data_IF_881094284985
#
_entry.id   IF_881094284985
#
_cell.length_a   1.000
_cell.length_b   1.000
_cell.length_c   1.000
_cell.angle_alpha   90.00
_cell.angle_beta   90.00
_cell.angle_gamma   90.00
#
_symmetry.space_group_name_H-M   'P 1'
#
loop_
_entity.id
_entity.type
_entity.pdbx_description
1 polymer ?
#
# COMPACT_ATOMS: atom_id res chain seq x y z
N UNK A 1 -15.45 59.78 -43.57
CA UNK A 1 -14.60 59.59 -42.67
C UNK A 1 -15.26 58.50 -41.66
N UNK A 2 -14.71 56.90 -41.81
CA UNK A 2 -15.10 55.52 -41.12
C UNK A 2 -14.17 55.21 -39.94
N UNK A 3 -14.58 55.69 -38.93
CA UNK A 3 -13.79 55.21 -38.15
C UNK A 3 -14.13 53.37 -38.03
N UNK A 4 -13.20 53.06 -37.44
CA UNK A 4 -12.77 51.71 -37.26
C UNK A 4 -12.90 51.00 -36.26
N UNK A 5 -13.44 50.18 -35.62
CA UNK A 5 -13.16 50.12 -33.84
C UNK A 5 -12.97 48.80 -33.72
N UNK A 6 -11.41 48.76 -33.58
CA UNK A 6 -10.87 47.56 -33.14
C UNK A 6 -11.10 46.94 -31.81
N UNK A 7 -11.98 46.03 -31.57
CA UNK A 7 -12.42 45.04 -30.68
C UNK A 7 -11.08 44.14 -30.41
N UNK A 8 -10.20 44.53 -29.09
CA UNK A 8 -9.12 43.00 -29.09
C UNK A 8 -10.15 42.44 -28.04
N UNK A 9 -10.27 41.06 -28.66
CA UNK A 9 -10.46 39.78 -27.90
C UNK A 9 -9.20 39.15 -27.11
N UNK A 10 -9.99 39.75 -25.40
CA UNK A 10 -8.83 38.65 -24.45
C UNK A 10 -9.29 36.81 -24.47
N UNK A 11 -8.08 36.71 -24.40
CA UNK A 11 -8.29 34.96 -24.43
C UNK A 11 -8.15 35.02 -22.68
N UNK A 12 -8.85 34.61 -22.08
CA UNK A 12 -8.73 33.89 -21.39
C UNK A 12 -8.44 32.77 -21.04
N UNK A 13 -6.61 32.24 -20.71
CA UNK A 13 -6.56 31.35 -20.41
C UNK A 13 -6.98 30.14 -19.16
N UNK A 14 -7.43 29.47 -19.40
CA UNK A 14 -7.76 28.98 -18.01
C UNK A 14 -6.09 27.88 -17.49
N UNK A 15 -5.83 28.86 -16.33
CA UNK A 15 -4.77 28.10 -15.57
C UNK A 15 -5.39 26.84 -15.17
N UNK A 16 -4.89 25.63 -15.36
CA UNK A 16 -5.06 24.69 -14.73
C UNK A 16 -4.02 24.58 -12.99
N UNK A 17 -4.41 25.17 -12.03
CA UNK A 17 -3.66 24.24 -10.86
C UNK A 17 -3.55 22.63 -10.57
N UNK A 18 -2.04 22.79 -11.20
CA UNK A 18 -1.29 21.82 -10.89
C UNK A 18 -1.56 21.23 -9.69
N UNK A 19 -2.61 20.82 -8.36
CA UNK A 19 -2.24 20.63 -6.86
C UNK A 19 -1.52 19.06 -7.33
N UNK A 20 -0.27 19.71 -7.47
CA UNK A 20 0.99 18.42 -6.92
C UNK A 20 0.36 18.16 -5.41
N UNK A 21 0.10 17.63 -5.14
CA UNK A 21 0.20 16.87 -3.57
C UNK A 21 1.68 16.09 -3.42
N UNK A 22 2.51 16.74 -2.91
CA UNK A 22 3.42 16.32 -3.00
C UNK A 22 3.43 14.71 -1.74
N UNK A 23 2.97 13.45 -2.26
CA UNK A 23 2.99 12.63 -1.52
C UNK A 23 4.20 11.54 -1.90
N UNK A 24 5.22 12.32 -1.90
CA UNK A 24 6.86 11.06 -2.98
C UNK A 24 6.81 10.00 -1.96
N UNK A 25 5.78 9.48 -1.56
CA UNK A 25 5.91 7.35 -0.69
C UNK A 25 4.77 7.27 -1.06
N UNK A 26 3.67 7.76 -1.88
CA UNK A 26 2.41 6.68 -1.81
C UNK A 26 2.72 5.61 -2.75
N UNK A 27 2.84 4.27 -2.47
CA UNK A 27 2.68 2.86 -3.58
C UNK A 27 1.22 3.32 -3.79
N UNK A 28 1.68 3.35 -5.24
CA UNK A 28 0.16 3.92 -6.33
C UNK A 28 -0.44 1.77 -6.54
N UNK A 29 -0.90 1.95 -5.47
CA UNK A 29 -1.26 0.28 -5.60
C UNK A 29 -2.92 -0.01 -5.12
N UNK A 30 -3.63 -0.20 -5.76
CA UNK A 30 -5.33 -0.05 -5.61
C UNK A 30 -5.80 -0.86 -5.23
N UNK A 31 -5.26 -2.22 -5.21
CA UNK A 31 -5.65 -3.77 -4.95
C UNK A 31 -4.65 -4.88 -3.59
N UNK A 32 -5.34 -5.58 -3.23
CA UNK A 32 -3.89 -6.59 -2.34
C UNK A 32 -3.42 -7.14 -2.88
N UNK A 33 -3.47 -7.45 -4.44
CA UNK A 33 -3.18 -7.95 -5.35
C UNK A 33 -1.80 -7.34 -5.70
N UNK A 34 -2.17 -6.09 -6.18
CA UNK A 34 -1.10 -5.14 -6.59
C UNK A 34 0.09 -4.56 -5.47
N UNK A 35 -0.23 -4.46 -4.09
CA UNK A 35 0.34 -4.22 -3.51
C UNK A 35 1.06 -5.47 -2.97
N UNK A 36 0.83 -6.65 -3.08
CA UNK A 36 1.57 -8.29 -2.91
C UNK A 36 2.48 -8.16 -4.12
N UNK A 37 2.13 -7.86 -5.34
CA UNK A 37 3.30 -7.97 -6.26
C UNK A 37 4.66 -7.07 -6.40
N UNK A 38 3.70 -5.95 -6.09
CA UNK A 38 4.76 -4.50 -5.80
C UNK A 38 5.90 -3.94 -4.63
N UNK A 39 5.09 -4.62 -3.57
CA UNK A 39 5.61 -4.42 -1.92
C UNK A 39 6.80 -5.62 -1.77
N UNK A 40 5.23 -6.41 -1.35
CA UNK A 40 6.07 -8.00 -0.45
C UNK A 40 6.78 -9.24 -1.68
N UNK A 41 5.96 -9.15 -2.59
CA UNK A 41 6.69 -10.21 -3.71
C UNK A 41 8.36 -10.54 -3.43
N UNK A 42 9.03 -8.90 -3.60
CA UNK A 42 10.14 -8.88 -3.81
C UNK A 42 11.33 -10.01 -3.31
N UNK A 43 10.59 -10.03 -1.70
CA UNK A 43 10.84 -10.68 -0.78
C UNK A 43 10.09 -12.14 -0.50
N UNK A 44 8.71 -12.07 -0.26
CA UNK A 44 7.99 -13.28 -0.01
C UNK A 44 7.51 -14.44 -1.57
N UNK A 45 8.27 -13.71 -2.05
CA UNK A 45 8.10 -14.46 -3.92
C UNK A 45 7.31 -14.42 -4.54
N UNK A 46 7.29 -14.74 -5.35
CA UNK A 46 5.98 -15.12 -6.46
C UNK A 46 5.31 -16.50 -5.59
N UNK A 47 3.94 -16.16 -5.82
CA UNK A 47 2.86 -16.76 -5.36
C UNK A 47 2.78 -17.47 -3.41
N UNK A 48 3.90 -16.04 -3.27
CA UNK A 48 4.17 -16.17 -1.55
C UNK A 48 4.88 -17.21 -0.69
N UNK A 49 5.59 -18.22 -1.95
CA UNK A 49 6.06 -19.15 -1.76
C UNK A 49 7.24 -19.34 -0.60
N UNK A 50 7.81 -17.49 0.15
CA UNK A 50 9.14 -17.29 0.60
C UNK A 50 10.38 -18.01 -0.13
N UNK A 51 11.41 -17.51 0.73
CA UNK A 51 13.13 -17.92 0.40
C UNK A 51 13.71 -18.53 1.28
N UNK A 52 14.70 -19.30 1.18
CA UNK A 52 15.61 -20.00 2.07
C UNK A 52 17.13 -19.73 1.41
N UNK A 53 18.16 -19.67 1.89
CA UNK A 53 18.93 -19.11 1.07
C UNK A 53 20.24 -18.48 2.11
N UNK A 54 21.18 -17.02 1.55
CA UNK A 54 21.84 -16.02 2.59
C UNK A 54 21.05 -15.37 3.73
N UNK A 55 19.80 -15.64 3.39
CA UNK A 55 18.19 -15.13 4.24
C UNK A 55 17.48 -15.73 4.06
N UNK A 56 16.28 -16.12 5.23
CA UNK A 56 14.76 -17.00 5.26
C UNK A 56 14.01 -15.68 5.14
N UNK A 57 12.91 -15.74 4.53
CA UNK A 57 11.70 -14.97 3.77
C UNK A 57 10.32 -16.42 3.93
N UNK A 58 9.54 -15.61 5.16
CA UNK A 58 8.81 -16.95 5.58
C UNK A 58 7.88 -17.31 4.21
N UNK A 59 7.21 -18.46 4.01
CA UNK A 59 6.13 -18.38 3.15
C UNK A 59 4.81 -18.27 3.57
N UNK A 60 4.43 -17.38 3.25
CA UNK A 60 2.74 -16.77 2.83
C UNK A 60 1.65 -17.72 2.45
N UNK A 61 2.49 -19.08 1.84
CA UNK A 61 1.47 -19.96 1.04
C UNK A 61 1.05 -20.90 2.05
N UNK A 62 0.15 -21.48 2.35
CA UNK A 62 -0.34 -22.70 3.50
C UNK A 62 0.00 -22.06 5.00
N UNK A 63 -0.05 -20.67 5.01
CA UNK A 63 0.40 -20.43 5.98
C UNK A 63 -0.75 -20.38 7.31
N UNK A 64 -0.53 -21.32 8.41
CA UNK A 64 -1.45 -21.38 9.63
C UNK A 64 -1.43 -20.56 10.73
N UNK A 65 -0.09 -19.46 10.51
CA UNK A 65 0.14 -18.28 11.39
C UNK A 65 -0.73 -17.09 10.87
N UNK A 66 -1.53 -16.69 9.49
CA UNK A 66 -2.91 -15.93 8.98
C UNK A 66 -3.91 -16.22 9.10
N UNK A 67 -4.48 -17.64 9.73
CA UNK A 67 -5.67 -17.79 10.88
C UNK A 67 -6.24 -16.38 11.65
N UNK A 68 -5.07 -15.82 12.44
CA UNK A 68 -5.48 -15.10 13.24
C UNK A 68 -5.15 -13.77 12.61
N UNK A 69 -6.23 -12.68 11.90
CA UNK A 69 -5.96 -11.69 11.09
C UNK A 69 -5.15 -10.38 11.75
N UNK A 70 -5.16 -10.43 13.40
CA UNK A 70 -4.16 -9.85 13.83
C UNK A 70 -2.95 -10.06 13.70
N UNK A 71 -2.03 -10.99 13.64
CA UNK A 71 -1.50 -11.81 12.91
C UNK A 71 -0.41 -10.90 12.28
N UNK A 72 -0.74 -11.20 10.48
CA UNK A 72 -0.20 -10.29 9.51
C UNK A 72 -1.08 -8.97 9.83
N UNK A 73 -2.12 -8.36 10.48
CA UNK A 73 -1.44 -6.64 10.46
C UNK A 73 -0.41 -6.24 11.14
N UNK A 74 -0.25 -6.75 12.35
CA UNK A 74 0.63 -6.21 13.17
C UNK A 74 2.24 -6.59 12.54
N UNK A 75 2.83 -7.42 11.90
CA UNK A 75 3.76 -8.09 10.99
C UNK A 75 3.73 -7.15 10.05
N UNK A 76 2.72 -6.39 8.87
CA UNK A 76 2.94 -5.65 8.53
C UNK A 76 2.81 -3.80 8.87
N UNK A 77 2.06 -3.68 9.59
CA UNK A 77 2.22 -2.45 10.75
C UNK A 77 3.54 -2.07 11.07
N UNK A 78 4.01 -3.57 11.83
CA UNK A 78 5.55 -3.09 12.60
C UNK A 78 6.74 -3.73 12.37
N UNK A 79 6.65 -4.25 11.22
CA UNK A 79 7.88 -5.18 10.23
C UNK A 79 8.55 -6.57 11.97
N UNK A 80 9.32 -6.95 11.41
CA UNK A 80 9.85 -8.14 12.37
C UNK A 80 10.85 -8.91 11.58
N UNK A 81 12.05 -8.41 12.61
CA UNK A 81 13.75 -8.52 12.02
C UNK A 81 13.78 -8.27 10.71
N UNK A 82 13.80 -8.77 9.41
CA UNK A 82 14.44 -8.20 8.21
C UNK A 82 13.08 -8.11 7.83
N UNK A 83 12.06 -7.77 7.99
CA UNK A 83 10.92 -7.52 7.47
C UNK A 83 10.80 -5.96 7.91
N UNK A 84 10.36 -4.90 7.16
CA UNK A 84 10.37 -3.89 7.25
C UNK A 84 9.35 -3.64 7.81
N UNK A 85 8.94 -2.63 8.48
CA UNK A 85 7.61 -1.52 8.70
C UNK A 85 7.12 -0.87 7.56
N UNK A 86 5.59 -1.25 7.42
CA UNK A 86 4.86 -0.33 6.70
C UNK A 86 3.70 0.79 6.96
N UNK A 87 3.89 0.64 8.11
CA UNK A 87 2.69 2.11 8.70
C UNK A 87 3.44 3.08 8.51
N UNK A 88 2.93 4.15 8.40
CA UNK A 88 2.77 5.87 7.03
C UNK A 88 3.47 5.43 6.16
N UNK A 89 3.67 3.66 5.90
CA UNK A 89 4.55 3.24 4.16
C UNK A 89 3.33 3.36 3.26
N UNK A 90 2.21 2.49 3.81
CA UNK A 90 1.49 2.06 3.21
C UNK A 90 -0.17 2.88 4.05
N UNK A 91 -1.14 2.39 2.90
CA UNK A 91 -2.27 3.59 3.67
C UNK A 91 -3.31 2.10 4.99
N UNK A 92 -4.27 2.12 5.69
CA UNK A 92 -4.87 1.27 6.34
C UNK A 92 -5.56 0.80 5.42
N UNK A 93 -5.98 1.16 4.20
CA UNK A 93 -6.31 0.13 3.10
C UNK A 93 -5.90 -0.30 2.67
N UNK A 94 -4.84 0.34 2.14
CA UNK A 94 -3.95 -0.88 1.42
C UNK A 94 -3.16 -2.36 2.07
N UNK A 95 -3.27 -1.98 3.50
CA UNK A 95 -2.76 -2.76 4.44
C UNK A 95 -3.66 -4.00 4.60
N UNK A 96 -5.27 -3.61 4.75
CA UNK A 96 -6.50 -4.09 4.48
C UNK A 96 -6.50 -5.20 3.62
N UNK A 97 -6.61 -4.75 2.73
CA UNK A 97 -6.35 -5.24 1.13
C UNK A 97 -5.33 -6.35 0.83
N UNK A 98 -4.12 -6.27 1.28
CA UNK A 98 -2.86 -7.16 1.30
C UNK A 98 -2.73 -8.15 1.83
N UNK A 99 -3.37 -7.98 3.29
CA UNK A 99 -3.68 -8.81 4.62
C UNK A 99 -4.85 -9.74 3.99
N UNK A 100 -5.56 -9.29 3.44
CA UNK A 100 -7.17 -9.96 3.08
C UNK A 100 -6.82 -11.02 1.62
N UNK A 101 -5.78 -10.11 1.10
CA UNK A 101 -5.76 -11.01 -0.36
C UNK A 101 -4.14 -12.54 0.43
N UNK A 102 -3.79 -12.38 0.90
CA UNK A 102 -2.55 -13.13 1.42
C UNK A 102 -3.32 -14.14 2.11
N UNK A 103 -4.70 -13.78 3.17
CA UNK A 103 -5.28 -14.76 3.79
C UNK A 103 -6.39 -15.34 2.84
N UNK A 104 -6.65 -15.34 2.17
CA UNK A 104 -7.44 -16.12 0.72
C UNK A 104 -6.45 -16.25 -0.39
N UNK A 105 -5.32 -16.19 -0.66
CA UNK A 105 -4.68 -16.74 -1.82
C UNK A 105 -3.54 -17.87 -0.97
N UNK A 106 -3.02 -18.20 -2.29
CA UNK A 106 -1.54 -19.01 -2.40
C UNK A 106 -2.04 -20.46 -1.63
N UNK A 107 -2.90 -21.51 -1.67
CA UNK A 107 -3.55 -22.49 -0.90
C UNK A 107 -4.02 -21.81 0.85
N UNK A 108 -4.39 -20.62 1.28
CA UNK A 108 -4.80 -19.86 2.44
C UNK A 108 -6.45 -19.75 2.28
N UNK A 109 -7.17 -20.02 2.94
CA UNK A 109 -9.07 -19.95 3.12
C UNK A 109 -9.31 -19.29 4.40
N UNK A 110 -8.49 -18.23 4.93
CA UNK A 110 -9.15 -17.47 6.00
C UNK A 110 -9.80 -16.49 5.37
N UNK A 111 -11.43 -16.56 5.74
CA UNK A 111 -12.22 -15.28 5.00
C UNK A 111 -12.72 -14.49 5.74
N UNK A 112 -12.54 -14.50 6.92
CA UNK A 112 -12.52 -13.43 8.38
C UNK A 112 -12.14 -11.95 7.70
N UNK A 113 -12.87 -11.04 7.18
CA UNK A 113 -12.17 -9.80 6.49
C UNK A 113 -11.63 -8.73 7.38
N UNK A 114 -10.30 -8.54 7.18
CA UNK A 114 -9.58 -7.16 8.08
C UNK A 114 -10.41 -6.18 7.26
N UNK A 115 -10.70 -4.92 7.73
CA UNK A 115 -11.20 -3.51 7.46
C UNK A 115 -9.89 -2.54 7.97
N UNK A 116 -9.69 -1.66 6.63
CA UNK A 116 -9.14 -0.36 6.97
C UNK A 116 -9.21 0.07 8.79
N UNK A 117 -10.47 0.02 9.19
CA UNK A 117 -10.47 0.62 10.53
C UNK A 117 -9.94 -0.10 11.62
N UNK A 118 -10.19 -1.83 11.64
CA UNK A 118 -9.33 -2.62 12.07
C UNK A 118 -8.22 -2.53 12.16
N UNK A 119 -7.15 -2.19 10.98
CA UNK A 119 -5.79 -1.90 10.71
C UNK A 119 -5.61 -0.51 11.17
N UNK A 120 -6.03 0.76 11.61
CA UNK A 120 -5.69 1.66 11.94
C UNK A 120 -5.85 1.97 13.25
N UNK A 121 -7.05 0.81 13.94
CA UNK A 121 -7.23 0.58 15.02
C UNK A 121 -5.78 0.09 15.99
N UNK A 122 -5.44 -0.66 15.13
CA UNK A 122 -4.10 -1.83 15.42
C UNK A 122 -2.86 -0.70 15.58
N UNK A 123 -2.69 0.14 14.39
CA UNK A 123 -2.08 1.43 14.14
C UNK A 123 -1.22 2.06 15.43
N UNK A 124 -0.36 1.81 15.75
CA UNK A 124 0.93 3.17 16.74
C UNK A 124 1.41 4.12 16.20
N UNK A 125 1.92 4.81 16.37
CA UNK A 125 2.50 6.19 15.62
C UNK A 125 3.41 5.56 14.89
N UNK A 126 3.34 6.46 13.57
CA UNK A 126 4.59 5.87 12.21
C UNK A 126 5.66 6.31 13.31
N UNK A 127 6.83 4.86 12.61
CA UNK A 127 8.52 5.23 12.71
C UNK A 127 8.31 6.50 12.25
N UNK A 128 9.50 7.02 13.31
CA UNK A 128 10.21 8.35 12.16
C UNK A 128 11.47 7.76 11.94
N UNK A 129 11.75 8.11 10.47
CA UNK A 129 13.02 8.22 10.32
C UNK A 129 14.24 8.65 10.82
N UNK A 130 14.68 8.46 11.80
CA UNK A 130 16.24 9.93 12.33
C UNK A 130 16.80 9.71 11.08
N UNK A 131 17.10 10.89 10.77
CA UNK A 131 18.08 11.23 9.59
C UNK A 131 19.93 10.94 9.73
#
# INVERSE_FOLDING_TARGET
MRALIFAAMVLASPAFADSAANNSHAVTADTGAAVFQHVCQGCHMPGGRGAVGAGAFPALAHNPHLENAGYPVSMVLNGHGGMPWFNGVLSPTQIADVVNYVRTHFGNDYTDKVTPADVAAAAGPAPVLEK
#
